data_IF_106912320886
#
_entry.id   IF_106912320886
#
_cell.length_a   1.000
_cell.length_b   1.000
_cell.length_c   1.000
_cell.angle_alpha   90.00
_cell.angle_beta   90.00
_cell.angle_gamma   90.00
#
_symmetry.space_group_name_H-M   'P 1'
#
loop_
_entity.id
_entity.type
_entity.pdbx_description
1 polymer ?
#
# COMPACT_ATOMS: atom_id res chain seq x y z
N UNK A 1 -34.43 -9.52 -21.92
CA UNK A 1 -34.46 -8.76 -22.85
C UNK A 1 -33.70 -9.13 -23.66
N UNK A 2 -33.78 -8.75 -25.26
CA UNK A 2 -32.91 -9.02 -26.65
C UNK A 2 -32.01 -8.57 -26.49
N UNK A 3 -30.59 -9.87 -26.72
CA UNK A 3 -29.36 -8.83 -26.70
C UNK A 3 -29.65 -7.55 -28.14
N UNK A 4 -29.39 -6.27 -28.24
CA UNK A 4 -29.31 -5.41 -29.10
C UNK A 4 -28.23 -5.93 -30.02
N UNK A 5 -28.36 -5.97 -31.45
CA UNK A 5 -27.38 -5.90 -32.38
C UNK A 5 -27.28 -4.86 -32.62
N UNK A 6 -25.90 -4.28 -32.34
CA UNK A 6 -25.13 -2.64 -32.36
C UNK A 6 -24.24 -2.76 -33.60
N UNK A 7 -24.15 -4.37 -34.79
CA UNK A 7 -24.12 -4.15 -35.90
C UNK A 7 -25.28 -4.06 -36.71
N UNK A 8 -26.26 -4.11 -36.84
CA UNK A 8 -27.61 -4.38 -37.33
C UNK A 8 -27.70 -2.86 -37.28
N UNK A 9 -27.66 -2.40 -36.31
CA UNK A 9 -27.94 -1.04 -35.74
C UNK A 9 -26.89 0.11 -36.91
N UNK A 10 -25.59 -0.16 -36.64
CA UNK A 10 -24.26 0.14 -37.68
C UNK A 10 -25.12 0.56 -39.12
N UNK A 11 -25.37 -0.84 -39.65
CA UNK A 11 -25.60 -0.50 -40.91
C UNK A 11 -27.29 0.04 -40.96
N UNK A 12 -28.00 -0.07 -40.71
CA UNK A 12 -29.29 0.89 -40.35
C UNK A 12 -29.39 2.21 -40.67
N UNK A 13 -28.16 2.27 -39.54
CA UNK A 13 -28.05 4.03 -39.39
C UNK A 13 -26.63 4.45 -40.45
N UNK A 14 -26.33 3.86 -41.31
CA UNK A 14 -25.20 4.14 -41.98
C UNK A 14 -26.36 4.83 -43.22
N UNK A 15 -25.20 5.87 -44.44
CA UNK A 15 -25.55 6.13 -45.47
C UNK A 15 -25.97 5.39 -46.46
N UNK A 16 -27.14 5.35 -47.03
CA UNK A 16 -27.29 4.24 -48.22
C UNK A 16 -26.54 4.29 -49.10
N UNK A 17 -26.26 3.56 -50.24
CA UNK A 17 -25.84 3.58 -51.42
C UNK A 17 -26.74 4.24 -52.21
N UNK A 18 -25.88 5.00 -53.02
CA UNK A 18 -26.88 5.42 -54.57
C UNK A 18 -27.16 4.47 -54.85
N UNK A 19 -28.87 4.32 -55.88
CA UNK A 19 -29.29 3.34 -56.11
C UNK A 19 -28.88 3.30 -57.88
N UNK A 20 -28.82 2.23 -58.10
CA UNK A 20 -28.60 1.84 -59.77
C UNK A 20 -30.42 1.74 -60.56
N UNK A 21 -30.07 2.28 -61.83
CA UNK A 21 -30.80 2.39 -62.29
C UNK A 21 -31.61 0.89 -62.90
N UNK A 22 -32.75 0.34 -62.80
CA UNK A 22 -33.01 -0.92 -62.78
C UNK A 22 -33.64 -0.71 -64.45
N UNK A 23 -33.17 -0.02 -65.35
CA UNK A 23 -33.03 -0.46 -67.32
C UNK A 23 -31.94 -0.39 -67.42
N UNK A 24 -31.41 -0.04 -67.05
CA UNK A 24 -29.53 0.68 -67.72
C UNK A 24 -28.49 0.04 -67.00
N UNK A 25 -28.66 -0.14 -65.99
CA UNK A 25 -27.48 -0.36 -64.71
C UNK A 25 -26.57 0.39 -64.31
N UNK A 26 -27.21 1.44 -64.75
CA UNK A 26 -26.33 3.02 -64.29
C UNK A 26 -26.48 3.68 -62.91
N UNK A 27 -25.28 3.79 -62.26
CA UNK A 27 -25.74 4.55 -60.83
C UNK A 27 -26.18 5.98 -61.41
N UNK A 28 -27.49 6.20 -60.77
CA UNK A 28 -29.08 6.99 -60.71
C UNK A 28 -28.05 8.31 -59.92
N UNK A 29 -28.33 9.74 -60.40
CA UNK A 29 -28.09 10.59 -59.38
C UNK A 29 -29.33 10.85 -58.90
N UNK A 30 -29.26 12.40 -57.88
CA UNK A 30 -30.36 13.00 -57.34
C UNK A 30 -30.64 13.70 -57.73
N UNK A 31 -32.20 14.00 -58.18
CA UNK A 31 -33.00 14.82 -58.58
C UNK A 31 -33.79 15.93 -57.97
N UNK A 32 -34.08 15.04 -56.79
CA UNK A 32 -34.76 16.39 -55.66
C UNK A 32 -34.59 15.51 -54.01
N UNK A 33 -34.14 16.48 -53.20
CA UNK A 33 -34.25 15.62 -51.88
C UNK A 33 -35.36 16.74 -50.88
N UNK A 34 -36.05 15.82 -50.10
CA UNK A 34 -37.14 16.52 -49.55
C UNK A 34 -36.54 15.76 -47.91
N UNK A 35 -36.10 16.27 -47.06
CA UNK A 35 -35.77 15.57 -45.49
C UNK A 35 -35.03 13.92 -46.00
N UNK A 36 -36.06 13.35 -45.21
CA UNK A 36 -35.32 11.82 -45.25
C UNK A 36 -35.72 11.21 -46.77
N UNK A 37 -36.46 11.52 -47.94
CA UNK A 37 -37.07 10.91 -49.09
C UNK A 37 -36.27 11.64 -50.00
N UNK A 38 -35.09 11.13 -50.24
CA UNK A 38 -34.19 10.93 -51.18
C UNK A 38 -35.05 10.50 -52.70
N UNK A 39 -34.66 10.84 -53.71
CA UNK A 39 -35.51 10.70 -55.14
C UNK A 39 -34.39 10.64 -56.09
N UNK A 40 -33.83 9.44 -56.75
CA UNK A 40 -32.97 9.32 -57.67
C UNK A 40 -33.78 9.09 -59.23
N UNK A 41 -32.82 9.65 -59.74
CA UNK A 41 -33.39 9.34 -61.34
C UNK A 41 -32.04 9.26 -62.45
N UNK A 42 -32.27 8.23 -63.32
CA UNK A 42 -31.49 8.31 -64.29
C UNK A 42 -31.49 9.60 -65.72
N UNK A 43 -30.62 10.64 -65.04
CA UNK A 43 -29.97 11.58 -66.34
C UNK A 43 -30.22 10.78 -67.65
N UNK A 44 -29.83 9.89 -68.41
CA UNK A 44 -28.99 9.13 -69.62
C UNK A 44 -27.86 10.13 -70.03
N UNK A 45 -27.34 10.25 -69.56
CA UNK A 45 -25.93 11.38 -69.48
C UNK A 45 -24.71 9.89 -69.77
N UNK A 46 -23.79 10.36 -70.83
CA UNK A 46 -22.77 10.10 -71.24
C UNK A 46 -21.46 10.00 -70.54
N UNK A 47 -20.55 9.35 -70.87
CA UNK A 47 -18.95 9.87 -70.17
C UNK A 47 -18.34 10.98 -70.74
N UNK A 48 -19.34 11.79 -71.55
CA UNK A 48 -18.70 12.47 -72.33
C UNK A 48 -19.25 14.35 -72.02
N UNK A 49 -20.28 14.06 -71.09
CA UNK A 49 -21.58 15.25 -70.57
C UNK A 49 -22.38 15.44 -71.52
N UNK A 50 -22.47 14.51 -72.34
CA UNK A 50 -23.86 14.64 -73.53
C UNK A 50 -24.56 13.29 -73.48
N UNK A 51 -25.97 13.78 -73.33
CA UNK A 51 -27.11 12.96 -73.45
C UNK A 51 -26.65 11.45 -74.04
N UNK A 52 -26.64 10.27 -74.16
CA UNK A 52 -26.56 9.06 -74.96
C UNK A 52 -27.60 9.28 -75.90
N UNK A 53 -27.29 8.77 -77.19
CA UNK A 53 -28.26 8.40 -78.41
C UNK A 53 -29.45 8.35 -78.03
N UNK A 54 -30.61 9.29 -78.65
CA UNK A 54 -32.12 9.19 -78.00
C UNK A 54 -32.41 8.95 -76.61
N UNK A 55 -31.71 9.77 -76.52
CA UNK A 55 -31.65 10.25 -74.85
C UNK A 55 -32.24 11.96 -74.82
N UNK A 56 -32.92 12.35 -74.41
CA UNK A 56 -33.65 13.65 -74.24
C UNK A 56 -33.21 13.97 -72.15
N UNK A 57 -33.63 15.52 -72.33
CA UNK A 57 -33.48 15.51 -70.44
C UNK A 57 -34.87 15.39 -69.79
N UNK A 58 -35.83 14.61 -70.52
CA UNK A 58 -37.12 14.24 -69.65
C UNK A 58 -37.65 13.36 -70.53
N UNK A 59 -36.96 12.33 -70.87
CA UNK A 59 -37.49 11.06 -71.89
C UNK A 59 -38.32 9.84 -70.57
N UNK A 60 -38.94 8.94 -71.83
CA UNK A 60 -39.42 8.03 -71.11
C UNK A 60 -38.56 7.32 -69.72
N UNK A 61 -37.50 7.25 -70.09
CA UNK A 61 -36.33 6.20 -69.37
C UNK A 61 -36.02 7.41 -67.87
N UNK A 62 -36.05 8.84 -67.60
CA UNK A 62 -35.48 9.47 -66.88
C UNK A 62 -37.20 8.74 -66.10
N UNK A 63 -38.24 9.16 -66.60
CA UNK A 63 -39.58 9.37 -65.81
C UNK A 63 -39.51 7.80 -65.11
N UNK A 64 -39.21 7.02 -65.95
CA UNK A 64 -39.51 5.40 -65.73
C UNK A 64 -38.74 4.44 -64.38
N UNK A 65 -37.58 5.78 -64.61
CA UNK A 65 -36.76 5.05 -63.99
C UNK A 65 -36.01 5.76 -62.36
N UNK A 66 -37.25 6.48 -62.24
CA UNK A 66 -37.26 7.56 -60.79
C UNK A 66 -37.22 6.26 -59.59
N UNK A 67 -37.04 6.11 -58.42
CA UNK A 67 -37.14 5.91 -57.43
C UNK A 67 -36.60 6.68 -56.20
N UNK A 68 -37.30 6.33 -55.30
CA UNK A 68 -37.48 7.47 -53.77
C UNK A 68 -37.29 6.39 -52.65
N UNK A 69 -36.09 6.96 -52.18
CA UNK A 69 -35.32 6.17 -51.23
C UNK A 69 -36.24 6.74 -50.22
N UNK A 70 -36.22 6.46 -48.71
CA UNK A 70 -36.41 7.10 -47.55
C UNK A 70 -34.65 6.67 -46.96
N UNK A 71 -33.55 7.76 -46.87
CA UNK A 71 -32.95 7.45 -45.54
C UNK A 71 -32.84 7.81 -44.44
N UNK A 72 -33.12 6.95 -43.67
CA UNK A 72 -32.87 6.97 -42.05
C UNK A 72 -31.33 6.83 -41.65
N UNK A 73 -30.25 7.47 -42.31
CA UNK A 73 -28.88 7.71 -41.60
C UNK A 73 -29.04 8.67 -40.87
N UNK A 74 -28.01 8.47 -39.74
CA UNK A 74 -28.05 9.44 -38.62
C UNK A 74 -26.10 9.28 -38.15
N UNK A 75 -25.89 10.28 -38.54
CA UNK A 75 -24.03 10.21 -37.93
C UNK A 75 -24.12 10.33 -36.24
N UNK A 76 -24.62 10.85 -35.72
CA UNK A 76 -24.72 11.25 -34.22
C UNK A 76 -24.95 9.44 -33.64
N UNK A 77 -26.26 8.81 -34.36
CA UNK A 77 -26.39 7.14 -33.87
C UNK A 77 -25.22 6.67 -33.84
N UNK A 78 -24.76 6.54 -35.33
CA UNK A 78 -22.85 5.77 -35.51
C UNK A 78 -21.99 6.55 -34.74
N UNK A 79 -21.51 7.77 -34.05
CA UNK A 79 -20.43 8.09 -32.79
C UNK A 79 -21.09 7.59 -31.62
N UNK A 80 -22.41 7.72 -31.18
CA UNK A 80 -23.16 7.10 -30.10
C UNK A 80 -22.26 5.80 -29.58
N UNK A 81 -22.52 4.82 -31.32
CA UNK A 81 -22.10 3.73 -31.18
C UNK A 81 -20.54 3.23 -30.92
N UNK A 82 -19.71 4.24 -31.31
CA UNK A 82 -18.20 4.54 -31.15
C UNK A 82 -17.89 4.63 -29.96
N UNK A 83 -18.50 5.53 -29.56
CA UNK A 83 -18.62 6.10 -27.68
C UNK A 83 -18.95 4.80 -26.99
N UNK A 84 -19.97 3.95 -27.26
CA UNK A 84 -20.30 2.80 -26.24
C UNK A 84 -19.08 1.82 -26.47
N UNK A 85 -18.70 1.67 -27.50
CA UNK A 85 -17.62 0.66 -27.85
C UNK A 85 -16.10 0.79 -26.92
N UNK A 86 -15.80 1.76 -27.01
CA UNK A 86 -14.79 2.38 -26.78
C UNK A 86 -14.72 2.48 -25.08
N UNK A 87 -16.16 2.80 -24.61
CA UNK A 87 -16.35 2.65 -23.06
C UNK A 87 -16.64 1.13 -22.86
N UNK A 88 -16.84 0.61 -23.44
CA UNK A 88 -17.07 -1.14 -23.70
C UNK A 88 -15.64 -1.78 -23.21
N UNK A 89 -14.67 -1.61 -24.40
CA UNK A 89 -13.13 -1.64 -24.13
C UNK A 89 -12.60 -1.38 -22.81
N UNK A 90 -12.92 -0.02 -22.49
CA UNK A 90 -12.29 0.58 -21.11
C UNK A 90 -12.72 -0.37 -20.13
N UNK A 91 -13.88 -0.50 -19.87
CA UNK A 91 -14.73 -1.63 -18.95
C UNK A 91 -14.31 -2.78 -18.59
N UNK A 92 -13.95 -3.54 -19.92
CA UNK A 92 -12.71 -4.38 -20.38
C UNK A 92 -11.80 -4.46 -19.11
N UNK A 93 -11.04 -3.45 -20.18
CA UNK A 93 -9.56 -3.31 -19.47
C UNK A 93 -9.64 -3.13 -17.96
N UNK A 94 -10.30 -1.91 -17.04
CA UNK A 94 -10.59 -2.06 -15.99
C UNK A 94 -10.79 -2.99 -15.01
N UNK A 95 -11.46 -3.60 -15.46
CA UNK A 95 -12.24 -5.42 -14.74
C UNK A 95 -10.54 -6.17 -14.88
N UNK A 96 -10.16 -6.76 -15.49
CA UNK A 96 -8.96 -7.25 -15.65
C UNK A 96 -7.98 -6.91 -14.41
N UNK A 97 -7.69 -4.85 -14.97
CA UNK A 97 -6.63 -4.53 -13.68
C UNK A 97 -7.51 -4.79 -12.30
N UNK A 98 -8.44 -4.60 -12.56
CA UNK A 98 -9.13 -4.79 -10.73
C UNK A 98 -8.57 -6.37 -10.18
N UNK A 99 -8.92 -7.34 -11.39
CA UNK A 99 -8.84 -8.48 -11.01
C UNK A 99 -7.25 -9.30 -10.46
N UNK A 100 -6.32 -8.68 -11.36
CA UNK A 100 -4.84 -8.51 -10.95
C UNK A 100 -4.45 -7.60 -9.58
N UNK A 101 -5.30 -6.75 -9.48
CA UNK A 101 -4.65 -5.92 -8.06
C UNK A 101 -5.28 -7.02 -7.11
N UNK A 102 -6.55 -7.63 -6.89
CA UNK A 102 -6.93 -8.73 -6.00
C UNK A 102 -6.35 -9.48 -5.87
N UNK A 103 -5.78 -10.40 -7.15
CA UNK A 103 -4.56 -11.08 -6.87
C UNK A 103 -3.18 -10.83 -6.15
N UNK A 104 -2.82 -9.57 -6.77
CA UNK A 104 -1.47 -8.85 -6.09
C UNK A 104 -1.92 -8.37 -4.66
N UNK A 105 -3.11 -8.52 -4.27
CA UNK A 105 -3.68 -7.64 -2.55
C UNK A 105 -3.58 -9.49 -1.64
N UNK A 106 -4.10 -10.29 -2.61
CA UNK A 106 -3.99 -11.42 -1.40
C UNK A 106 -2.65 -12.38 -1.57
N UNK A 107 -2.07 -12.42 -2.08
CA UNK A 107 -0.89 -12.65 -2.12
C UNK A 107 0.60 -11.23 -1.25
N UNK A 108 0.22 -10.15 -1.07
CA UNK A 108 0.60 -9.68 -0.02
C UNK A 108 0.43 -9.99 1.13
N UNK A 109 -1.15 -9.99 1.17
CA UNK A 109 -1.44 -10.42 2.81
C UNK A 109 -0.52 -11.90 3.37
N UNK A 110 -0.75 -12.70 1.93
CA UNK A 110 -0.10 -13.77 2.72
C UNK A 110 1.26 -13.76 3.02
N UNK A 111 2.16 -13.10 2.52
CA UNK A 111 3.15 -12.54 2.99
C UNK A 111 3.37 -11.62 4.32
N UNK A 112 2.82 -11.10 4.62
CA UNK A 112 2.82 -10.39 5.67
C UNK A 112 2.16 -11.38 6.71
N UNK A 113 1.56 -12.03 6.57
CA UNK A 113 0.86 -13.41 7.75
C UNK A 113 2.16 -14.39 7.64
N UNK A 114 2.79 -14.67 7.23
CA UNK A 114 4.17 -15.64 6.64
C UNK A 114 5.02 -15.01 7.77
N UNK A 115 5.43 -13.27 7.25
CA UNK A 115 6.01 -12.70 7.80
C UNK A 115 5.77 -12.52 9.56
N UNK A 116 4.90 -12.40 9.76
CA UNK A 116 4.39 -12.30 11.18
C UNK A 116 4.21 -13.58 11.84
N UNK A 117 4.24 -14.43 11.29
CA UNK A 117 4.63 -15.92 12.16
C UNK A 117 5.88 -16.09 12.64
N UNK A 118 6.75 -15.44 11.27
CA UNK A 118 8.29 -15.83 11.43
C UNK A 118 8.52 -14.75 12.54
N UNK A 119 8.29 -13.35 12.59
CA UNK A 119 8.75 -12.65 13.75
C UNK A 119 8.58 -12.92 14.96
N UNK A 120 7.40 -13.72 15.19
CA UNK A 120 6.55 -13.76 16.70
C UNK A 120 7.65 -15.56 17.06
N UNK A 121 8.16 -16.36 16.06
CA UNK A 121 8.78 -17.55 16.18
C UNK A 121 10.24 -16.87 16.63
N UNK A 122 10.38 -16.11 15.89
CA UNK A 122 12.06 -15.12 16.13
C UNK A 122 12.19 -14.65 17.51
N UNK A 123 11.09 -14.18 18.26
CA UNK A 123 10.80 -13.07 19.88
C UNK A 123 10.49 -14.20 20.37
N UNK A 124 9.77 -15.08 20.52
CA UNK A 124 9.71 -16.62 21.44
C UNK A 124 11.14 -16.80 21.57
N UNK A 125 11.59 -17.53 20.92
CA UNK A 125 12.66 -18.48 21.38
C UNK A 125 13.91 -17.21 21.68
N UNK A 126 13.95 -15.84 21.28
CA UNK A 126 14.71 -15.00 22.12
C UNK A 126 14.18 -14.81 23.29
N UNK A 127 13.52 -14.82 23.52
CA UNK A 127 12.62 -14.32 25.25
C UNK A 127 12.79 -15.49 25.64
N UNK A 128 12.81 -16.82 25.56
CA UNK A 128 12.66 -18.27 25.91
C UNK A 128 14.82 -18.13 26.65
N UNK A 129 15.54 -17.93 25.67
CA UNK A 129 16.99 -17.55 25.46
C UNK A 129 17.05 -16.69 26.75
N UNK A 130 16.66 -15.48 26.70
CA UNK A 130 16.77 -14.39 27.80
C UNK A 130 16.47 -14.72 29.08
N UNK A 131 15.28 -15.53 29.37
CA UNK A 131 14.70 -16.07 30.49
C UNK A 131 15.71 -17.35 30.90
N UNK A 132 16.50 -18.07 30.30
CA UNK A 132 17.45 -19.02 30.63
C UNK A 132 18.42 -18.11 31.08
N UNK A 133 18.86 -17.10 30.38
CA UNK A 133 19.95 -16.26 30.99
C UNK A 133 20.22 -15.84 32.08
N UNK A 134 18.58 -15.02 32.56
CA UNK A 134 18.69 -14.46 33.33
C UNK A 134 18.34 -15.64 34.87
N UNK A 135 17.38 -16.79 34.43
CA UNK A 135 18.18 -18.15 35.61
C UNK A 135 18.91 -18.26 35.46
N UNK A 136 19.79 -17.99 34.62
CA UNK A 136 21.55 -18.94 34.98
C UNK A 136 22.28 -17.56 35.64
N UNK A 137 21.87 -16.71 35.49
CA UNK A 137 22.31 -15.11 35.97
C UNK A 137 23.14 -15.15 37.80
N UNK A 138 24.17 -15.64 38.05
CA UNK A 138 24.77 -15.61 39.46
C UNK A 138 24.64 -14.16 39.96
N UNK A 139 23.72 -13.91 40.48
CA UNK A 139 23.50 -12.75 40.87
C UNK A 139 24.04 -12.29 42.58
N UNK A 140 25.41 -12.39 42.58
CA UNK A 140 25.88 -12.03 43.55
C UNK A 140 25.32 -10.38 44.32
N UNK A 141 24.27 -10.51 44.72
CA UNK A 141 23.27 -9.32 45.17
C UNK A 141 24.16 -9.14 46.42
N UNK A 142 24.26 -7.85 46.87
CA UNK A 142 25.49 -7.50 47.70
C UNK A 142 26.57 -7.94 48.07
N UNK A 143 27.58 -7.90 46.93
CA UNK A 143 28.74 -7.94 47.30
C UNK A 143 29.50 -6.58 47.61
N UNK A 144 29.55 -6.45 48.82
CA UNK A 144 30.13 -5.42 48.96
C UNK A 144 31.05 -5.73 50.21
N UNK A 145 32.74 -5.02 49.79
CA UNK A 145 33.97 -4.90 50.58
C UNK A 145 34.10 -3.82 51.31
N UNK A 146 34.76 -3.51 52.03
CA UNK A 146 35.18 -2.94 53.24
C UNK A 146 36.82 -2.50 52.61
N UNK A 147 37.33 -1.87 52.44
CA UNK A 147 38.70 -1.33 52.52
C UNK A 147 39.14 -0.61 53.82
N UNK A 148 39.17 -0.89 54.92
CA UNK A 148 39.72 -0.43 56.47
C UNK A 148 41.68 -0.20 56.22
N UNK A 149 41.18 1.31 57.09
CA UNK A 149 42.76 1.63 56.70
C UNK A 149 42.76 2.45 57.97
N UNK A 150 44.03 1.73 59.05
CA UNK A 150 44.42 2.03 60.43
C UNK A 150 45.65 2.82 60.50
N UNK A 151 45.44 4.07 60.88
CA UNK A 151 47.21 4.74 61.04
C UNK A 151 48.17 4.27 61.29
N UNK A 152 49.01 4.13 60.01
CA UNK A 152 50.36 3.36 60.06
C UNK A 152 50.20 1.64 60.31
N UNK A 153 49.14 1.19 59.72
CA UNK A 153 48.93 -0.17 59.39
C UNK A 153 48.41 -0.47 57.89
N UNK A 154 48.68 -1.32 57.32
CA UNK A 154 48.24 -1.83 55.84
C UNK A 154 47.02 -1.94 55.83
N UNK A 155 46.20 -1.53 54.80
CA UNK A 155 44.78 -1.63 54.54
C UNK A 155 44.67 -2.69 54.67
N UNK A 156 43.36 -3.21 55.22
CA UNK A 156 42.81 -4.73 54.90
C UNK A 156 41.13 -5.35 54.39
N UNK A 157 41.14 -5.39 53.81
CA UNK A 157 39.61 -5.69 53.31
C UNK A 157 38.96 -6.60 54.21
N UNK A 158 37.73 -6.42 54.20
CA UNK A 158 36.77 -7.12 55.20
C UNK A 158 35.54 -7.14 54.61
N UNK A 159 35.02 -8.31 54.96
CA UNK A 159 33.19 -8.42 54.32
C UNK A 159 32.55 -8.53 55.32
N UNK A 160 31.46 -7.75 55.44
CA UNK A 160 30.42 -7.38 56.45
C UNK A 160 29.98 -8.64 57.01
N UNK A 161 29.71 -8.88 57.92
CA UNK A 161 28.46 -9.89 58.71
C UNK A 161 27.60 -9.37 59.84
N UNK A 162 26.60 -9.40 58.85
CA UNK A 162 25.07 -9.09 59.98
C UNK A 162 25.34 -7.47 59.19
N UNK A 163 24.36 -6.71 59.68
CA UNK A 163 23.85 -5.29 59.09
C UNK A 163 25.27 -4.68 59.37
N UNK A 164 25.42 -3.82 58.32
CA UNK A 164 25.91 -2.74 57.60
C UNK A 164 26.55 -1.64 58.50
N UNK A 165 25.55 -1.26 58.81
CA UNK A 165 25.77 0.04 60.02
C UNK A 165 26.38 -0.05 61.61
N UNK A 166 25.76 -1.15 61.98
CA UNK A 166 26.15 -1.64 63.29
C UNK A 166 27.58 -1.83 63.01
N UNK A 167 28.14 -2.44 62.13
CA UNK A 167 29.41 -3.52 61.98
C UNK A 167 30.71 -1.59 61.29
N UNK A 168 30.23 -0.69 60.24
CA UNK A 168 30.76 0.31 60.78
C UNK A 168 30.89 0.88 61.90
N UNK A 169 29.75 1.27 62.59
CA UNK A 169 29.62 1.86 64.05
C UNK A 169 30.91 1.43 64.82
N UNK A 170 30.95 -0.05 64.96
CA UNK A 170 31.61 -0.53 65.58
C UNK A 170 33.30 -0.74 65.43
N UNK A 171 33.81 -0.57 63.87
CA UNK A 171 35.49 -0.16 63.45
C UNK A 171 35.86 0.96 64.10
N UNK A 172 34.62 2.15 63.85
CA UNK A 172 34.76 3.81 64.19
C UNK A 172 35.05 3.78 65.74
N UNK A 173 33.94 3.32 66.05
CA UNK A 173 34.28 3.27 67.76
C UNK A 173 35.43 2.81 68.34
N UNK A 174 35.98 2.05 68.01
CA UNK A 174 36.99 0.86 67.94
C UNK A 174 38.74 2.02 67.78
N UNK A 175 38.65 2.24 67.01
CA UNK A 175 40.04 3.18 66.37
C UNK A 175 39.03 5.02 65.61
N UNK A 176 38.83 5.73 66.28
CA UNK A 176 38.23 6.91 65.86
C UNK A 176 39.08 8.07 64.37
N UNK A 177 40.19 7.28 64.03
CA UNK A 177 41.29 7.76 62.90
C UNK A 177 40.97 6.71 61.83
N UNK A 178 40.19 5.66 61.75
CA UNK A 178 40.35 4.66 60.85
C UNK A 178 39.61 5.67 59.97
N UNK A 179 39.85 5.13 58.33
CA UNK A 179 39.18 5.43 57.26
C UNK A 179 38.57 4.31 56.62
N UNK A 180 37.73 4.07 56.28
CA UNK A 180 37.10 3.23 55.75
C UNK A 180 36.04 3.05 54.04
N UNK A 181 36.12 2.68 53.29
CA UNK A 181 35.79 2.67 51.93
C UNK A 181 34.80 1.62 51.98
N UNK A 182 33.60 1.51 51.57
CA UNK A 182 32.93 0.83 51.00
C UNK A 182 32.72 0.54 49.78
N UNK A 183 32.93 -0.90 49.06
CA UNK A 183 33.27 -0.74 48.01
C UNK A 183 32.15 -1.85 47.40
N UNK A 184 31.26 -1.64 46.48
CA UNK A 184 30.63 -2.63 45.99
C UNK A 184 30.49 -2.79 44.68
N UNK A 185 30.86 -3.96 43.95
CA UNK A 185 31.17 -3.87 42.62
C UNK A 185 29.44 -4.02 42.06
N UNK A 186 29.64 -3.58 40.55
CA UNK A 186 28.67 -2.98 39.80
C UNK A 186 29.05 -4.73 38.44
N UNK A 187 27.89 -5.13 38.60
CA UNK A 187 27.89 -6.07 37.82
C UNK A 187 28.47 -6.46 36.20
N UNK A 188 28.98 -6.91 35.58
CA UNK A 188 29.96 -7.02 34.05
C UNK A 188 28.46 -6.51 33.55
N UNK A 189 29.59 -5.61 32.39
CA UNK A 189 28.57 -5.10 31.36
C UNK A 189 29.48 -3.48 31.03
N UNK A 190 28.98 -2.55 31.72
CA UNK A 190 29.74 -1.59 32.15
C UNK A 190 30.11 -0.98 33.28
N UNK A 191 32.22 -0.73 33.00
CA UNK A 191 32.84 -0.62 33.93
C UNK A 191 32.82 0.59 34.96
N UNK A 192 32.17 0.61 36.36
CA UNK A 192 32.34 1.46 37.10
C UNK A 192 32.27 1.00 38.41
N UNK A 193 33.39 1.16 39.40
CA UNK A 193 33.51 0.65 40.26
C UNK A 193 32.57 1.75 41.14
N UNK A 194 31.55 1.56 42.03
CA UNK A 194 30.91 2.69 43.03
C UNK A 194 31.97 2.58 44.50
N UNK A 195 32.61 3.60 44.85
CA UNK A 195 33.25 3.64 46.44
C UNK A 195 32.58 5.19 46.93
N UNK A 196 31.70 4.24 48.33
CA UNK A 196 31.29 5.21 48.90
C UNK A 196 32.58 5.64 50.50
N UNK A 197 32.36 6.65 51.14
CA UNK A 197 33.37 6.82 52.47
C UNK A 197 32.17 6.16 53.73
N UNK A 198 32.53 5.57 54.39
CA UNK A 198 31.74 4.83 55.04
C UNK A 198 31.03 6.32 56.32
N UNK A 199 31.17 7.12 56.67
CA UNK A 199 31.40 8.50 57.21
C UNK A 199 29.96 8.95 56.91
N UNK A 200 30.19 9.46 55.24
CA UNK A 200 29.20 10.04 54.73
C UNK A 200 27.87 8.98 53.87
N UNK A 201 28.35 7.48 54.05
CA UNK A 201 27.27 6.46 54.31
C UNK A 201 26.34 6.70 55.61
N UNK A 202 27.27 6.43 56.23
CA UNK A 202 26.15 6.71 57.73
C UNK A 202 25.46 8.20 57.89
N UNK A 203 26.05 9.44 57.32
CA UNK A 203 25.61 10.26 57.10
C UNK A 203 24.14 10.40 56.64
N UNK A 204 24.00 9.98 55.40
CA UNK A 204 23.39 9.98 54.15
C UNK A 204 21.71 8.31 55.07
N UNK A 205 22.58 7.56 55.72
CA UNK A 205 21.52 6.86 56.59
C UNK A 205 20.45 7.37 57.58
N UNK A 206 21.41 8.28 58.19
CA UNK A 206 20.84 9.38 59.41
C UNK A 206 19.91 10.51 58.69
N UNK A 207 20.15 11.07 57.83
CA UNK A 207 19.07 11.71 56.62
C UNK A 207 17.83 11.44 56.37
N UNK A 208 18.25 9.85 56.16
CA UNK A 208 17.13 8.96 55.44
C UNK A 208 15.97 8.58 56.42
N UNK A 209 15.94 8.92 57.31
CA UNK A 209 14.58 8.70 58.23
C UNK A 209 14.60 6.72 58.54
N UNK A 210 15.85 6.32 57.94
CA UNK A 210 14.95 4.84 58.31
C UNK A 210 15.92 4.54 59.83
N UNK A 211 14.90 5.55 60.61
CA UNK A 211 15.56 4.87 62.15
C UNK A 211 14.99 3.48 62.66
N UNK A 212 16.05 2.36 62.74
CA UNK A 212 15.84 1.78 63.53
C UNK A 212 14.79 1.46 64.37
N UNK A 213 12.87 1.02 65.11
CA UNK A 213 12.22 0.95 65.09
C UNK A 213 12.72 0.34 66.89
N UNK A 214 13.29 1.18 67.93
CA UNK A 214 13.18 0.90 69.04
C UNK A 214 12.63 0.98 69.70
N UNK A 215 11.83 0.11 70.44
CA UNK A 215 11.12 -0.81 72.27
C UNK A 215 10.71 -1.52 71.84
#
# INVERSE_FOLDING_TARGET
>A
MSKIDYQALRERYSPKPVPECHICGKEMTIQHMSASRITYGCTGEGNDGYFKFGRTFADEHYEKSRVTVVDVSDPDVLELLDELETKEEQRANWFQMAQKLGEDLDAAEKRNAEQREYYEGVIADGSKRIAELESNEVREVGNQFLVVRHPGKLPVIKHCVGELEDFLRQLIERDSLVTIDIITHRYYGVGGQWVQDADEYLQMMQGAGIGVKGE
#
